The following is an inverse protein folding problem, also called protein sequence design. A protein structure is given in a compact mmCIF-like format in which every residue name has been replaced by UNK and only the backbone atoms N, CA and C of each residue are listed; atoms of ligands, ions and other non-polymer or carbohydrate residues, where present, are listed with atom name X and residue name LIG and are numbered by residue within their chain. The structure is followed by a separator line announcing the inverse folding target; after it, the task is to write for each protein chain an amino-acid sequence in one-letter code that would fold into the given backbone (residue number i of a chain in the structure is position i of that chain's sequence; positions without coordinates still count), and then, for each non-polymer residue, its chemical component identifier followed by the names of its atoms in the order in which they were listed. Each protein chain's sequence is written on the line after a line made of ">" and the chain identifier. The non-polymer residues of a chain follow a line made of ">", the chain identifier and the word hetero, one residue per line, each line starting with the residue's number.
data_IF_478019392410
#
_entry.id   IF_478019392410
#
_cell.length_a   1.000
_cell.length_b   1.000
_cell.length_c   1.000
_cell.angle_alpha   90.00
_cell.angle_beta   90.00
_cell.angle_gamma   90.00
#
_symmetry.space_group_name_H-M   'P 1'
#
loop_
_entity.id
_entity.type
_entity.pdbx_description
1 polymer ?
#
# COMPACT_ATOMS: atom_id res chain seq x y z
N UNK A 1 15.95 -6.68 -17.44
CA UNK A 1 16.84 -6.28 -16.26
C UNK A 1 16.09 -6.76 -15.06
N UNK A 2 15.91 -7.86 -14.15
CA UNK A 2 15.28 -8.25 -13.09
C UNK A 2 15.09 -6.82 -11.51
N UNK A 3 16.63 -6.34 -11.74
CA UNK A 3 16.76 -5.63 -10.95
C UNK A 3 16.05 -4.23 -10.61
N UNK A 4 15.16 -3.68 -12.04
CA UNK A 4 14.78 -2.73 -11.82
C UNK A 4 13.13 -2.46 -11.74
N UNK A 5 12.77 -3.74 -11.44
CA UNK A 5 11.62 -4.14 -10.43
C UNK A 5 11.97 -3.99 -8.45
N UNK A 6 12.84 -4.76 -8.61
CA UNK A 6 13.38 -4.65 -6.93
C UNK A 6 13.97 -3.24 -6.51
N UNK A 7 14.62 -2.15 -7.20
CA UNK A 7 14.44 -1.13 -7.00
C UNK A 7 13.25 0.03 -7.06
N UNK A 8 12.02 -0.58 -7.23
CA UNK A 8 10.56 0.20 -7.67
C UNK A 8 10.18 -0.06 -6.58
N UNK A 9 9.99 -1.77 -6.31
CA UNK A 9 10.03 -1.91 -5.18
C UNK A 9 10.44 -1.65 -3.61
N UNK A 10 11.95 -1.60 -3.60
CA UNK A 10 12.49 -0.65 -2.47
C UNK A 10 12.05 0.71 -2.23
N UNK A 11 12.02 1.64 -3.16
CA UNK A 11 11.78 3.03 -3.27
C UNK A 11 10.15 3.37 -2.91
N UNK A 12 9.24 2.03 -3.29
CA UNK A 12 7.61 2.10 -2.52
C UNK A 12 8.07 1.90 -1.27
N UNK A 13 8.27 1.43 -0.80
CA UNK A 13 8.95 0.61 1.06
C UNK A 13 9.66 1.91 2.00
N UNK A 14 11.08 2.31 0.79
CA UNK A 14 11.58 3.25 2.34
C UNK A 14 10.79 4.62 2.08
N UNK A 15 8.87 4.69 2.23
CA UNK A 15 8.36 5.74 2.74
C UNK A 15 7.60 5.33 3.55
N UNK A 16 7.56 6.32 4.88
CA UNK A 16 7.36 5.75 6.40
C UNK A 16 5.29 6.05 6.22
N UNK A 17 4.65 6.84 5.87
CA UNK A 17 3.21 6.65 5.11
C UNK A 17 3.10 5.90 4.66
N UNK A 18 3.83 5.00 3.63
CA UNK A 18 3.22 4.10 2.76
C UNK A 18 3.79 2.46 3.59
N UNK A 19 4.23 2.27 5.10
CA UNK A 19 4.43 1.41 5.41
C UNK A 19 3.20 1.32 6.54
N UNK A 20 3.00 2.51 6.45
CA UNK A 20 1.57 2.56 7.79
C UNK A 20 0.22 2.12 6.82
N UNK A 21 0.28 2.23 5.49
CA UNK A 21 -0.78 2.20 4.94
C UNK A 21 -0.38 0.46 4.08
N UNK A 22 0.93 -0.21 4.24
CA UNK A 22 0.59 -1.17 4.46
C UNK A 22 0.33 -2.24 5.78
N UNK A 23 0.99 -1.82 6.60
CA UNK A 23 0.59 -2.57 7.92
C UNK A 23 -1.18 -2.55 8.27
N UNK A 24 -1.51 -1.58 8.14
CA UNK A 24 -3.13 -1.24 7.95
C UNK A 24 -3.99 -1.75 7.22
N UNK A 25 -3.49 -2.55 6.20
CA UNK A 25 -3.93 -3.31 4.93
C UNK A 25 -3.64 -4.88 5.31
N UNK A 26 -2.76 -4.63 6.22
CA UNK A 26 -2.19 -6.33 6.86
C UNK A 26 -3.33 -6.74 7.77
N UNK A 27 -3.92 -5.61 8.81
CA UNK A 27 -4.92 -6.24 9.71
C UNK A 27 -6.22 -5.76 9.21
N UNK A 28 -6.63 -5.16 8.15
CA UNK A 28 -7.60 -4.71 7.13
C UNK A 28 -7.30 -5.61 6.33
N UNK A 29 -8.18 -6.72 5.78
CA UNK A 29 -8.39 -7.05 4.68
C UNK A 29 -8.68 -6.02 2.89
N UNK A 30 -9.32 -5.41 3.38
CA UNK A 30 -9.63 -4.20 2.51
C UNK A 30 -9.56 -2.90 2.72
N UNK A 31 -9.36 -1.94 2.79
CA UNK A 31 -9.48 -0.56 2.72
C UNK A 31 -10.19 0.36 2.12
N UNK A 32 -11.11 1.14 1.67
CA UNK A 32 -11.22 2.28 0.74
C UNK A 32 -10.36 3.43 1.05
N UNK A 33 -10.08 4.31 -0.04
CA UNK A 33 -9.37 5.61 -0.32
C UNK A 33 -9.43 6.39 1.11
N UNK A 34 -10.83 6.33 1.55
CA UNK A 34 -11.23 7.75 2.18
C UNK A 34 -10.72 7.43 3.64
N UNK A 35 -10.95 5.64 4.09
CA UNK A 35 -10.80 5.72 5.02
C UNK A 35 -8.69 5.60 5.27
N UNK A 36 -8.28 5.17 4.51
CA UNK A 36 -7.02 5.45 4.35
C UNK A 36 -6.41 6.71 4.61
N UNK A 37 -7.18 7.68 4.07
CA UNK A 37 -6.50 9.07 4.01
C UNK A 37 -6.54 9.88 5.63
N UNK A 38 -8.19 9.33 5.29
CA UNK A 38 -8.32 9.56 6.96
C UNK A 38 -7.42 9.04 8.43
N UNK A 39 -7.31 7.73 8.48
CA UNK A 39 -6.50 7.02 9.12
C UNK A 39 -5.20 7.55 9.28
N UNK A 40 -4.30 8.19 7.92
CA UNK A 40 -3.28 8.66 8.00
C UNK A 40 -3.02 10.38 8.24
N UNK A 41 -4.76 10.71 8.60
CA UNK A 41 -4.60 12.14 8.60
C UNK A 41 -4.21 13.14 7.19
N UNK A 42 -4.01 12.32 6.41
CA UNK A 42 -3.36 13.08 5.15
C UNK A 42 -4.50 13.41 3.96
N UNK A 43 -4.62 14.12 2.95
CA UNK A 43 -5.18 14.60 2.14
C UNK A 43 -5.84 13.27 1.11
N UNK A 44 -6.86 13.49 0.46
CA UNK A 44 -7.42 12.09 -0.44
C UNK A 44 -6.53 12.29 -1.05
N UNK A 45 -5.75 13.19 -2.03
CA UNK A 45 -4.87 13.13 -3.40
C UNK A 45 -3.74 12.68 -3.00
N UNK A 46 -3.18 12.83 -2.07
CA UNK A 46 -2.00 12.63 -1.16
C UNK A 46 -2.45 10.60 -0.97
N UNK A 47 -3.50 10.77 -0.27
CA UNK A 47 -3.41 8.42 -0.24
C UNK A 47 -3.65 8.16 -1.55
N UNK A 48 -4.43 8.59 -2.33
CA UNK A 48 -3.74 7.92 -3.50
C UNK A 48 -2.74 8.26 -4.75
N UNK A 49 -1.84 8.54 -4.35
CA UNK A 49 -0.78 8.90 -4.79
C UNK A 49 0.22 8.09 -4.52
N UNK A 50 0.35 7.71 -2.67
CA UNK A 50 0.42 6.72 -1.95
C UNK A 50 -0.18 5.15 -2.52
N UNK A 51 -1.31 5.32 -2.68
CA UNK A 51 -1.92 4.15 -3.25
C UNK A 51 -1.09 3.28 -4.38
N UNK A 52 -0.72 4.90 -5.27
CA UNK A 52 -0.82 4.40 -6.89
C UNK A 52 0.77 4.21 -6.86
N UNK A 53 1.69 4.47 -5.93
CA UNK A 53 3.17 4.11 -5.96
C UNK A 53 3.58 2.70 -5.38
N UNK A 54 2.36 2.14 -4.43
CA UNK A 54 2.47 1.00 -3.70
C UNK A 54 1.56 -0.06 -5.15
N UNK A 55 0.97 0.29 -5.99
CA UNK A 55 0.09 -0.42 -6.87
C UNK A 55 1.02 -0.67 -8.24
N UNK A 56 1.79 0.28 -8.65
CA UNK A 56 2.62 -0.05 -9.40
C UNK A 56 4.22 -0.68 -8.90
N UNK A 57 4.43 -0.52 -7.79
CA UNK A 57 5.20 -1.36 -6.91
C UNK A 57 4.83 -3.45 -7.24
N UNK A 58 3.34 -3.27 -6.98
CA UNK A 58 2.82 -4.81 -6.86
C UNK A 58 3.15 -4.93 -5.38
N UNK A 59 2.94 -3.98 -4.31
CA UNK A 59 2.58 -4.22 -3.24
C UNK A 59 1.01 -4.07 -2.61
N UNK A 60 -0.12 -3.69 -3.37
CA UNK A 60 -1.23 -3.46 -2.88
C UNK A 60 -2.27 -3.74 -4.68
N UNK A 61 -3.52 -4.40 -4.90
CA UNK A 61 -4.39 -4.00 -5.74
C UNK A 61 -5.54 -3.47 -5.37
N UNK A 62 -5.90 -2.90 -6.37
CA UNK A 62 -6.99 -1.71 -6.17
C UNK A 62 -8.27 -2.40 -7.16
N UNK A 63 -9.46 -2.34 -6.21
CA UNK A 63 -10.63 -2.88 -6.85
C UNK A 63 -11.81 -2.01 -6.91
N UNK A 64 -12.48 -1.22 -7.97
CA UNK A 64 -13.62 -0.37 -7.50
C UNK A 64 -15.31 -1.36 -7.28
N UNK A 65 -15.35 -1.41 -6.16
CA UNK A 65 -16.29 -1.79 -5.70
C UNK A 65 -17.93 -0.72 -5.67
N UNK A 66 -18.65 -1.17 -6.18
CA UNK A 66 -19.67 0.36 -6.45
C UNK A 66 -19.05 1.69 -6.43
N UNK A 67 -19.40 2.84 -5.91
CA UNK A 67 -18.94 4.17 -6.00
C UNK A 67 -17.42 3.69 -5.11
N UNK A 68 -16.98 2.83 -4.37
CA UNK A 68 -15.73 3.31 -3.72
C UNK A 68 -14.99 2.00 -4.02
N UNK A 69 -13.46 3.03 -4.38
CA UNK A 69 -11.98 2.23 -4.97
C UNK A 69 -11.75 1.61 -3.35
N UNK A 70 -11.63 0.19 -3.21
CA UNK A 70 -11.21 0.12 -2.30
C UNK A 70 -9.57 -0.83 -2.60
N UNK A 71 -8.22 -0.64 -1.44
CA UNK A 71 -7.38 -1.30 -1.74
C UNK A 71 -7.10 -2.40 -1.02
N UNK A 72 -6.28 -3.09 -1.07
CA UNK A 72 -5.84 -5.03 -0.59
C UNK A 72 -4.34 -5.08 -0.77
N UNK A 73 -3.58 -6.15 0.12
CA UNK A 73 -2.06 -6.32 -0.12
C UNK A 73 -2.07 -7.16 -1.62
N UNK A 74 -1.20 -7.07 -2.04
CA UNK A 74 -1.24 -8.15 -3.43
C UNK A 74 -0.62 -9.49 -2.44
N UNK A 75 -1.20 -10.92 -2.84
CA UNK A 75 -0.82 -12.24 -1.84
C UNK A 75 0.58 -12.00 -2.03
N UNK A 76 1.76 -11.94 -2.88
CA UNK A 76 3.48 -11.76 -3.09
C UNK A 76 3.95 -10.82 -2.32
N UNK A 77 3.03 -9.89 -1.88
CA UNK A 77 3.11 -8.88 -1.01
C UNK A 77 3.22 -8.75 0.22
N UNK A 78 2.00 -9.53 1.13
CA UNK A 78 1.99 -9.93 1.95
C UNK A 78 3.17 -10.67 3.07
N UNK A 79 3.76 -11.59 2.97
CA UNK A 79 5.03 -12.43 3.46
C UNK A 79 5.98 -10.92 3.32
N UNK A 80 6.37 -10.21 2.51
CA UNK A 80 7.47 -8.70 2.56
C UNK A 80 6.93 -7.96 3.55
N UNK A 81 5.82 -7.49 3.56
CA UNK A 81 4.72 -6.68 4.59
C UNK A 81 5.29 -7.07 5.96
N UNK A 82 4.85 -8.10 6.14
CA UNK A 82 5.50 -8.82 7.61
C UNK A 82 6.73 -8.83 7.58
N UNK A 83 7.82 -9.37 7.02
CA UNK A 83 9.41 -9.41 7.21
C UNK A 83 9.51 -7.39 7.30
N UNK A 84 9.15 -6.75 6.78
CA UNK A 84 9.57 -5.66 6.98
C UNK A 84 8.76 -4.98 8.29
N UNK A 85 8.09 -4.86 8.68
CA UNK A 85 6.89 -4.40 9.54
C UNK A 85 7.87 -5.30 11.22
N UNK A 86 8.44 -6.61 10.91
CA UNK A 86 8.60 -7.27 12.15
C UNK A 86 10.28 -6.59 12.52
N UNK A 87 10.64 -5.57 12.10
CA UNK A 87 12.10 -4.88 11.93
C UNK A 87 12.20 -4.00 13.19
N UNK A 88 11.00 -3.52 13.84
CA UNK A 88 11.04 -2.63 14.85
C UNK A 88 11.50 -3.34 15.79
#
# INVERSE_FOLDING_TARGET
>A
MKSKAKVKLLKALGNERRLLILERLLVHSDLCVADVADGLGISYPAAVKHLQCLERARCIDRKRSGQYVLASLDETAVLLTRAVLAID
#
